data_IF_899642952837
#
_entry.id   IF_899642952837
#
_cell.length_a   1.000
_cell.length_b   1.000
_cell.length_c   1.000
_cell.angle_alpha   90.00
_cell.angle_beta   90.00
_cell.angle_gamma   90.00
#
_symmetry.space_group_name_H-M   'P 1'
#
loop_
_entity.id
_entity.type
_entity.pdbx_description
1 polymer ?
#
# COMPACT_ATOMS: atom_id res chain seq x y z
N UNK A 1 52.78 5.23 19.73
CA UNK A 1 52.51 6.15 18.56
C UNK A 1 51.52 5.28 17.55
N UNK A 2 52.24 4.49 16.75
CA UNK A 2 52.20 3.59 15.35
C UNK A 2 50.64 2.36 15.72
N UNK A 3 50.57 2.31 16.98
CA UNK A 3 49.48 1.12 17.47
C UNK A 3 48.52 1.68 17.58
N UNK A 4 48.12 3.24 18.13
CA UNK A 4 46.57 3.55 18.69
C UNK A 4 46.60 3.77 16.79
N UNK A 5 47.26 4.71 16.11
CA UNK A 5 46.80 4.98 15.08
C UNK A 5 46.13 3.94 14.28
N UNK A 6 46.57 2.23 14.30
CA UNK A 6 45.89 1.27 13.58
C UNK A 6 44.73 1.02 14.57
N UNK A 7 44.61 1.10 15.83
CA UNK A 7 43.50 0.47 16.30
C UNK A 7 42.36 1.92 15.89
N UNK A 8 42.96 3.38 16.04
CA UNK A 8 41.63 4.05 15.55
C UNK A 8 41.05 3.93 13.84
N UNK A 9 41.86 3.47 13.25
CA UNK A 9 41.65 3.53 11.46
C UNK A 9 40.54 2.25 11.83
N UNK A 10 40.94 1.44 12.24
CA UNK A 10 40.07 -0.01 12.79
C UNK A 10 38.34 0.00 13.25
N UNK A 11 38.31 0.84 14.22
CA UNK A 11 37.50 1.58 14.89
C UNK A 11 36.42 2.45 13.69
N UNK A 12 37.45 3.55 13.43
CA UNK A 12 36.53 4.12 12.15
C UNK A 12 35.91 3.15 11.41
N UNK A 13 36.53 2.15 10.59
CA UNK A 13 36.24 0.96 9.46
C UNK A 13 34.72 0.19 9.98
N UNK A 14 35.16 -0.03 11.42
CA UNK A 14 33.82 -0.56 11.47
C UNK A 14 33.03 0.52 12.36
N UNK A 15 32.80 1.59 12.44
CA UNK A 15 31.52 2.21 12.72
C UNK A 15 31.08 2.60 11.15
N UNK A 16 31.93 2.86 10.25
CA UNK A 16 31.52 3.13 8.51
C UNK A 16 30.36 2.15 8.32
N UNK A 17 30.81 0.69 8.61
CA UNK A 17 30.37 -0.40 8.05
C UNK A 17 28.77 -0.71 8.61
N UNK A 18 28.76 -0.75 10.03
CA UNK A 18 27.40 -0.35 10.52
C UNK A 18 26.42 0.58 10.22
N UNK A 19 26.57 1.72 9.45
CA UNK A 19 25.73 2.58 9.09
C UNK A 19 25.33 2.01 7.77
N UNK A 20 25.59 1.09 6.81
CA UNK A 20 25.21 0.78 6.29
C UNK A 20 23.80 -0.26 5.91
N UNK A 21 23.70 -0.51 6.83
CA UNK A 21 22.55 -1.47 7.61
C UNK A 21 21.37 -0.90 8.11
N UNK A 22 21.37 0.26 7.93
CA UNK A 22 19.88 0.68 8.66
C UNK A 22 19.02 0.89 6.91
N UNK A 23 18.36 -0.80 6.99
CA UNK A 23 17.13 -1.03 6.15
C UNK A 23 16.04 -0.15 6.60
N UNK A 24 15.62 1.19 6.35
CA UNK A 24 14.63 2.12 6.42
C UNK A 24 13.52 0.59 5.83
N UNK A 25 12.80 0.14 6.51
CA UNK A 25 11.28 -0.58 6.64
C UNK A 25 10.18 0.19 6.15
N UNK A 26 9.92 0.44 5.03
CA UNK A 26 9.18 1.68 4.17
C UNK A 26 7.35 0.81 5.32
N UNK A 27 7.49 1.23 5.99
CA UNK A 27 6.11 0.86 6.70
C UNK A 27 4.59 1.03 5.14
N UNK A 28 4.23 -0.21 5.42
CA UNK A 28 3.33 -0.29 4.18
C UNK A 28 2.22 0.87 5.37
N UNK A 29 1.46 1.67 4.70
CA UNK A 29 0.40 2.66 5.33
C UNK A 29 -1.02 1.99 5.82
N UNK A 30 -0.84 0.58 4.72
CA UNK A 30 -2.43 -0.09 5.04
C UNK A 30 -1.33 -1.48 5.54
N UNK A 31 -1.90 -1.70 6.68
CA UNK A 31 -1.19 -2.67 7.23
C UNK A 31 -1.89 -3.77 7.66
N UNK A 32 -2.08 -5.39 7.53
CA UNK A 32 -2.51 -6.03 8.14
C UNK A 32 -3.65 -6.67 7.23
N UNK A 33 -3.90 -6.49 5.81
CA UNK A 33 -4.77 -6.83 4.81
C UNK A 33 -4.09 -7.94 4.07
N UNK A 34 -4.53 -8.93 3.66
CA UNK A 34 -4.49 -9.82 2.26
C UNK A 34 -5.03 -9.44 0.78
N UNK A 35 -3.62 -9.21 0.36
CA UNK A 35 -4.29 -8.06 -1.12
C UNK A 35 -4.28 -9.13 -2.22
N UNK A 36 -4.15 -10.63 -2.00
CA UNK A 36 -4.72 -11.65 -2.95
C UNK A 36 -6.51 -11.56 -2.56
N UNK A 37 -7.02 -11.96 -1.47
CA UNK A 37 -8.21 -12.12 -1.33
C UNK A 37 -8.67 -10.43 -0.88
N UNK A 38 -8.27 -9.52 -0.83
CA UNK A 38 -8.59 -8.11 -1.46
C UNK A 38 -8.54 -7.71 -3.05
N UNK A 39 -7.82 -8.59 -4.10
CA UNK A 39 -8.33 -8.23 -5.44
C UNK A 39 -9.56 -9.29 -5.35
N UNK A 40 -9.83 -10.82 -5.04
CA UNK A 40 -11.15 -11.57 -5.17
C UNK A 40 -12.03 -10.30 -4.79
N UNK A 41 -12.08 -9.86 -3.58
CA UNK A 41 -13.32 -8.98 -3.24
C UNK A 41 -13.54 -7.66 -4.29
N UNK A 42 -12.63 -7.46 -4.31
CA UNK A 42 -12.86 -6.10 -5.21
C UNK A 42 -13.14 -6.10 -6.31
N UNK A 43 -12.92 -7.91 -7.24
CA UNK A 43 -14.01 -7.98 -8.19
C UNK A 43 -15.45 -8.29 -7.71
N UNK A 44 -15.50 -8.68 -7.12
CA UNK A 44 -17.06 -9.72 -6.34
C UNK A 44 -17.96 -8.20 -5.99
N UNK A 45 -16.95 -7.35 -5.30
CA UNK A 45 -18.07 -6.20 -4.54
C UNK A 45 -17.92 -5.13 -5.47
N UNK A 46 -16.97 -4.76 -5.90
CA UNK A 46 -16.43 -2.83 -6.24
C UNK A 46 -16.89 -2.94 -7.87
N UNK A 47 -16.69 -3.58 -8.54
CA UNK A 47 -17.67 -3.91 -10.03
C UNK A 47 -18.61 -3.57 -10.29
N UNK A 48 -19.63 -4.01 -9.37
CA UNK A 48 -20.88 -3.42 -9.60
C UNK A 48 -21.25 -1.90 -9.65
N UNK A 49 -20.67 -1.35 -8.91
CA UNK A 49 -20.26 0.23 -9.12
C UNK A 49 -19.06 0.73 -9.92
N UNK A 50 -18.38 0.23 -10.32
CA UNK A 50 -16.95 0.43 -10.58
C UNK A 50 -16.75 -0.30 -12.22
N UNK A 51 -17.50 -0.55 -12.90
CA UNK A 51 -17.67 -0.92 -14.51
C UNK A 51 -17.45 0.53 -15.37
N UNK A 52 -16.87 0.46 -16.76
CA UNK A 52 -17.04 1.51 -17.66
C UNK A 52 -18.20 1.41 -17.76
N UNK A 53 -18.94 3.37 -17.35
CA UNK A 53 -20.46 3.16 -17.92
C UNK A 53 -21.43 3.10 -17.08
N UNK A 54 -20.51 2.90 -15.37
CA UNK A 54 -21.24 2.58 -14.38
C UNK A 54 -21.15 4.26 -13.24
N UNK A 55 -21.90 4.50 -12.58
CA UNK A 55 -22.34 6.06 -11.98
C UNK A 55 -20.58 5.85 -11.11
N UNK A 56 -20.31 4.70 -10.53
CA UNK A 56 -19.04 5.05 -9.80
C UNK A 56 -17.66 5.13 -10.91
N UNK A 57 -18.35 4.88 -11.97
CA UNK A 57 -17.45 4.71 -13.14
C UNK A 57 -15.95 3.70 -12.86
N UNK A 58 -15.34 3.47 -14.19
CA UNK A 58 -14.04 2.84 -14.19
C UNK A 58 -12.95 2.91 -12.99
N UNK A 59 -12.79 2.03 -11.93
CA UNK A 59 -11.64 2.03 -10.73
C UNK A 59 -10.77 0.88 -10.53
N UNK A 60 -9.44 1.06 -10.70
CA UNK A 60 -8.39 0.30 -10.31
C UNK A 60 -7.51 0.55 -9.66
N UNK A 61 -6.38 -0.32 -8.76
CA UNK A 61 -5.53 0.03 -8.04
C UNK A 61 -4.67 1.26 -8.76
N UNK A 62 -4.58 1.59 -10.39
CA UNK A 62 -4.00 2.41 -10.99
C UNK A 62 -4.48 4.07 -10.83
N UNK A 63 -5.69 3.68 -10.88
CA UNK A 63 -6.51 4.69 -10.37
C UNK A 63 -5.98 6.04 -9.51
N UNK A 64 -5.35 5.45 -8.35
CA UNK A 64 -4.36 6.56 -7.55
C UNK A 64 -2.73 5.65 -7.52
N UNK A 65 -2.29 7.15 -6.95
CA UNK A 65 -1.19 6.47 -6.21
C UNK A 65 -1.15 5.88 -4.56
N UNK A 66 -0.15 4.99 -4.44
CA UNK A 66 0.13 4.65 -3.04
C UNK A 66 -0.59 5.45 -1.67
N UNK A 67 0.39 6.58 -2.21
CA UNK A 67 -0.54 8.10 -1.06
C UNK A 67 -1.61 8.44 -1.22
N UNK A 68 -2.20 8.51 -2.34
CA UNK A 68 -3.49 9.01 -2.56
C UNK A 68 -4.07 7.76 -1.87
N UNK A 69 -3.94 6.47 -2.29
CA UNK A 69 -5.00 5.45 -1.70
C UNK A 69 -5.05 5.96 -0.47
N UNK A 70 -3.82 5.49 0.32
CA UNK A 70 -3.64 5.88 1.74
C UNK A 70 -4.62 7.15 2.34
N UNK A 71 -4.42 7.86 1.73
CA UNK A 71 -5.68 9.51 2.57
C UNK A 71 -7.03 8.90 1.69
N UNK A 72 -6.88 8.21 1.12
CA UNK A 72 -8.43 8.19 0.87
C UNK A 72 -9.18 6.91 1.42
N UNK A 73 -8.03 6.13 2.25
CA UNK A 73 -8.65 5.21 3.22
C UNK A 73 -8.96 6.08 4.38
N UNK A 74 -7.62 6.68 5.16
CA UNK A 74 -7.78 7.49 6.08
C UNK A 74 -8.76 8.40 6.53
N UNK A 75 -9.34 8.77 5.32
CA UNK A 75 -10.78 10.14 4.83
C UNK A 75 -12.01 9.53 5.07
N UNK A 76 -11.91 8.00 4.77
CA UNK A 76 -13.53 7.33 4.29
C UNK A 76 -13.82 8.25 3.46
N UNK A 77 -13.16 8.21 2.31
CA UNK A 77 -13.90 9.26 1.35
C UNK A 77 -14.81 8.76 0.83
N UNK A 78 -14.77 7.44 0.73
CA UNK A 78 -15.68 6.85 -0.54
C UNK A 78 -17.80 6.76 -0.15
N UNK A 79 -17.47 6.71 1.56
CA UNK A 79 -18.55 6.87 2.31
C UNK A 79 -18.94 8.16 2.87
N UNK A 80 -18.59 9.13 2.15
CA UNK A 80 -19.07 10.73 1.85
C UNK A 80 -19.63 10.70 0.68
N UNK A 81 -18.81 9.62 -0.53
CA UNK A 81 -19.35 9.80 -1.95
C UNK A 81 -20.23 9.20 -2.24
N UNK A 82 -20.57 7.79 -2.00
CA UNK A 82 -21.40 6.53 -1.70
C UNK A 82 -21.54 6.41 -0.70
N UNK A 83 -22.50 6.69 0.54
CA UNK A 83 -23.76 6.66 1.54
C UNK A 83 -24.01 5.56 1.50
N UNK A 84 -23.83 4.58 2.64
CA UNK A 84 -23.92 2.79 2.18
C UNK A 84 -23.20 1.97 1.21
N UNK A 85 -22.24 2.52 0.57
CA UNK A 85 -21.79 1.26 -0.04
C UNK A 85 -20.67 0.39 0.13
N UNK A 86 -20.46 0.89 1.79
CA UNK A 86 -20.06 0.05 2.70
C UNK A 86 -20.61 -1.30 3.71
N UNK A 87 -21.90 -0.91 3.39
CA UNK A 87 -22.55 -1.79 4.50
C UNK A 87 -23.02 -3.33 4.01
N UNK A 88 -21.98 -3.73 3.00
CA UNK A 88 -22.22 -5.03 2.84
C UNK A 88 -20.50 -5.60 2.61
N UNK A 89 -19.93 -5.08 3.06
CA UNK A 89 -18.57 -5.09 3.33
C UNK A 89 -17.65 -4.74 4.76
N UNK A 90 -17.41 -6.18 4.93
CA UNK A 90 -17.14 -6.22 6.95
C UNK A 90 -15.80 -5.26 6.38
N UNK A 91 -14.92 -5.47 8.27
CA UNK A 91 -14.19 -4.43 8.11
C UNK A 91 -12.44 -4.97 7.72
N UNK A 92 -13.28 -6.66 7.93
CA UNK A 92 -11.64 -6.84 7.41
C UNK A 92 -11.41 -7.15 6.01
N UNK A 93 -12.80 -7.57 4.91
CA UNK A 93 -13.19 -7.37 3.80
C UNK A 93 -12.33 -5.74 3.49
N UNK A 94 -12.62 -4.83 4.01
CA UNK A 94 -12.17 -3.21 3.58
C UNK A 94 -11.24 -3.53 3.68
N UNK A 95 -10.13 -3.53 4.40
CA UNK A 95 -8.59 -3.80 5.18
C UNK A 95 -8.11 -4.52 3.77
N UNK A 96 -8.52 -5.96 3.64
CA UNK A 96 -8.06 -6.75 2.28
C UNK A 96 -8.08 -6.30 1.33
N UNK A 97 -9.32 -5.68 1.11
CA UNK A 97 -9.18 -4.50 -0.61
C UNK A 97 -8.66 -3.31 -0.79
N UNK A 98 -8.63 -2.54 0.61
CA UNK A 98 -7.62 -1.30 0.58
C UNK A 98 -5.74 -1.73 0.57
N UNK A 99 -5.66 -3.12 0.99
CA UNK A 99 -4.37 -3.78 0.94
C UNK A 99 -3.97 -3.89 -0.72
N UNK A 100 -4.76 -4.55 -1.58
CA UNK A 100 -4.92 -4.64 -2.96
C UNK A 100 -4.28 -3.13 -3.64
N UNK A 101 -5.64 -2.26 -3.28
CA UNK A 101 -5.27 -1.14 -4.09
C UNK A 101 -3.65 -0.66 -3.80
N UNK A 102 -3.68 -0.26 -2.76
CA UNK A 102 -2.06 -0.02 -2.24
C UNK A 102 -0.81 -0.26 -2.67
N UNK A 103 -1.35 -2.05 -2.34
CA UNK A 103 -0.14 -2.71 -2.71
C UNK A 103 0.39 -2.56 -4.78
N UNK A 104 -0.93 -2.63 -5.61
CA UNK A 104 -0.91 -2.50 -6.98
C UNK A 104 -1.17 -0.73 -7.19
N UNK A 105 -0.75 -0.10 -6.68
CA UNK A 105 -1.28 1.35 -6.99
C UNK A 105 -0.22 1.69 -8.53
N UNK A 106 -0.47 2.70 -9.08
CA UNK A 106 0.37 3.25 -9.89
C UNK A 106 1.43 3.37 -10.12
N UNK A 107 2.10 4.16 -9.06
CA UNK A 107 3.83 4.03 -8.19
C UNK A 107 3.79 2.90 -7.61
N UNK A 108 3.49 2.02 -7.50
CA UNK A 108 3.81 0.53 -6.69
C UNK A 108 4.77 -0.41 -7.55
N UNK A 109 5.67 -1.28 -7.19
CA UNK A 109 6.56 -1.98 -7.24
C UNK A 109 5.79 -2.86 -8.20
N UNK A 110 4.30 -3.48 -7.78
CA UNK A 110 3.86 -4.65 -8.71
C UNK A 110 2.56 -3.61 -9.08
N UNK A 111 2.57 -2.48 -9.94
CA UNK A 111 1.28 -1.84 -10.53
C UNK A 111 0.32 -3.09 -11.02
N UNK A 112 -0.90 -2.84 -11.10
CA UNK A 112 -1.95 -4.12 -11.54
C UNK A 112 -3.59 -3.79 -11.58
N UNK A 113 -4.15 -3.92 -12.57
CA UNK A 113 -5.72 -3.90 -12.86
C UNK A 113 -6.53 -4.45 -11.86
N UNK A 114 -7.67 -4.87 -11.72
CA UNK A 114 -8.29 -5.44 -11.02
C UNK A 114 -8.52 -7.00 -11.99
N UNK A 115 -8.37 -7.18 -13.33
CA UNK A 115 -8.50 -8.18 -14.40
C UNK A 115 -9.88 -7.84 -15.11
N UNK A 116 -10.28 -7.74 -15.58
CA UNK A 116 -11.63 -8.12 -16.55
C UNK A 116 -11.94 -9.28 -16.58
#
# INVERSE_FOLDING_TARGET
MKNVLKSLKFFCLTLLFACLFTVTIAQAAIEGGDSKAGKALAKEKCKYCHLAGSDGGTMTPLSKTQKQWERFCKKDKHNTLAPGAWDKISSNELIDIMQFMYDHAADSAQPETCGQ
#
